data_IF_962552987496
#
_entry.id   IF_962552987496
#
_cell.length_a   1.000
_cell.length_b   1.000
_cell.length_c   1.000
_cell.angle_alpha   90.00
_cell.angle_beta   90.00
_cell.angle_gamma   90.00
#
_symmetry.space_group_name_H-M   'P 1'
#
loop_
_entity.id
_entity.type
_entity.pdbx_description
1 polymer ?
#
# COMPACT_ATOMS: atom_id res chain seq x y z
N UNK A 1 -13.28 22.53 -11.71
CA UNK A 1 -12.97 21.20 -12.17
C UNK A 1 -11.84 19.85 -11.85
N UNK A 2 -12.61 18.89 -11.52
CA UNK A 2 -11.69 17.74 -11.22
C UNK A 2 -10.78 17.44 -12.12
N UNK A 3 -9.25 17.38 -12.43
CA UNK A 3 -8.35 16.88 -13.06
C UNK A 3 -8.25 15.71 -12.93
N UNK A 4 -7.91 14.55 -13.30
CA UNK A 4 -7.48 13.17 -13.22
C UNK A 4 -7.21 12.96 -11.68
N UNK A 5 -7.98 12.20 -10.61
CA UNK A 5 -7.49 11.77 -9.68
C UNK A 5 -7.69 10.46 -9.19
N UNK A 6 -6.95 9.49 -8.84
CA UNK A 6 -7.14 8.13 -8.73
C UNK A 6 -7.24 7.66 -7.18
N UNK A 7 -8.85 7.06 -6.26
CA UNK A 7 -8.75 6.73 -5.18
C UNK A 7 -8.46 5.71 -4.79
N UNK A 8 -7.71 4.88 -4.33
CA UNK A 8 -7.25 3.98 -3.80
C UNK A 8 -7.32 3.37 -2.13
N UNK A 9 -8.33 2.55 -2.27
CA UNK A 9 -8.71 2.18 -0.99
C UNK A 9 -8.21 0.67 -0.19
N UNK A 10 -7.06 0.23 0.47
CA UNK A 10 -6.54 -1.33 0.57
C UNK A 10 -7.16 -1.54 1.93
N UNK A 11 -8.55 -2.03 1.76
CA UNK A 11 -9.22 -2.72 2.69
C UNK A 11 -9.10 -3.83 3.42
N UNK A 12 -8.00 -4.97 2.44
CA UNK A 12 -7.69 -6.06 3.65
C UNK A 12 -8.87 -6.92 2.98
N UNK A 13 -8.56 -8.14 2.74
CA UNK A 13 -9.84 -9.40 2.66
C UNK A 13 -9.94 -10.09 4.34
N UNK A 14 -10.87 -9.71 4.85
CA UNK A 14 -10.86 -9.81 6.05
C UNK A 14 -11.53 -11.79 6.56
N UNK A 15 -11.81 -12.33 5.29
CA UNK A 15 -12.81 -13.40 5.16
C UNK A 15 -11.02 -14.36 5.13
N UNK A 16 -10.14 -13.73 4.02
CA UNK A 16 -8.53 -15.03 3.87
C UNK A 16 -8.18 -14.96 5.57
N UNK A 17 -7.99 -13.21 5.94
CA UNK A 17 -7.37 -13.20 7.16
C UNK A 17 -7.66 -14.67 8.81
N UNK A 18 -9.21 -14.04 8.69
CA UNK A 18 -9.81 -15.15 9.91
C UNK A 18 -9.61 -16.29 9.40
N UNK A 19 -9.49 -17.08 8.16
CA UNK A 19 -9.24 -18.45 7.83
C UNK A 19 -8.05 -18.71 8.26
N UNK A 20 -6.83 -18.26 8.34
CA UNK A 20 -5.54 -18.19 8.84
C UNK A 20 -4.81 -17.83 9.89
N UNK A 21 -4.92 -17.36 10.94
CA UNK A 21 -5.40 -16.56 12.15
C UNK A 21 -6.79 -16.04 12.80
N UNK A 22 -6.67 -16.53 13.87
CA UNK A 22 -7.88 -16.12 15.03
C UNK A 22 -7.04 -14.19 15.84
N UNK A 23 -5.67 -14.76 15.56
CA UNK A 23 -5.07 -13.48 16.76
C UNK A 23 -4.33 -12.36 15.21
N UNK A 24 -4.45 -11.16 15.88
CA UNK A 24 -4.25 -9.90 15.10
C UNK A 24 -2.75 -9.70 15.27
N UNK A 25 -1.92 -10.10 16.17
CA UNK A 25 -0.85 -9.73 16.63
C UNK A 25 0.90 -10.15 16.08
N UNK A 26 0.64 -10.62 14.48
CA UNK A 26 1.59 -10.84 14.21
C UNK A 26 1.01 -10.64 12.38
N UNK A 27 2.53 -10.62 11.51
CA UNK A 27 2.55 -10.34 10.27
C UNK A 27 1.54 -11.96 9.56
N UNK A 28 0.30 -12.33 9.41
CA UNK A 28 -0.09 -13.45 9.00
C UNK A 28 0.18 -13.95 7.54
N UNK A 29 0.41 -12.77 6.93
CA UNK A 29 0.84 -13.41 5.15
C UNK A 29 1.63 -12.01 4.29
N UNK A 30 2.74 -12.67 4.16
CA UNK A 30 3.72 -11.72 3.64
C UNK A 30 3.42 -11.55 2.52
N UNK A 31 2.55 -10.04 2.33
CA UNK A 31 2.09 -9.33 1.40
C UNK A 31 2.79 -8.60 0.45
N UNK A 32 4.38 -8.69 0.48
CA UNK A 32 5.38 -7.82 -0.10
C UNK A 32 5.07 -7.75 -1.26
N UNK A 33 4.65 -8.94 -2.18
CA UNK A 33 4.49 -8.95 -3.61
C UNK A 33 3.40 -8.11 -3.95
N UNK A 34 2.42 -7.99 -3.22
CA UNK A 34 0.90 -7.47 -3.42
C UNK A 34 1.22 -5.87 -3.00
N UNK A 35 2.21 -5.49 -2.26
CA UNK A 35 2.63 -4.18 -1.82
C UNK A 35 3.59 -3.59 -3.14
N UNK A 36 4.53 -4.46 -3.68
CA UNK A 36 5.57 -3.82 -4.76
C UNK A 36 4.36 -3.88 -5.65
N UNK A 37 3.33 -4.18 -6.15
CA UNK A 37 2.55 -4.35 -7.55
C UNK A 37 1.64 -3.17 -7.43
N UNK A 38 1.61 -3.11 -5.89
CA UNK A 38 0.65 -1.32 -5.81
C UNK A 38 1.43 0.02 -6.04
N UNK A 39 2.64 -0.45 -5.33
CA UNK A 39 3.71 1.01 -5.37
C UNK A 39 4.15 1.61 -7.03
N UNK A 40 4.24 -0.26 -7.60
CA UNK A 40 4.49 0.12 -9.50
C UNK A 40 3.42 0.81 -10.19
N UNK A 41 2.05 0.75 -9.49
CA UNK A 41 0.98 1.31 -10.59
C UNK A 41 0.91 2.93 -10.00
N UNK A 42 1.37 3.02 -8.44
CA UNK A 42 1.46 4.63 -8.27
C UNK A 42 1.92 5.01 -9.00
N UNK A 43 3.53 4.74 -9.27
CA UNK A 43 4.28 5.10 -10.01
C UNK A 43 3.67 5.73 -11.63
N UNK A 44 3.40 4.35 -12.18
CA UNK A 44 2.79 4.80 -13.46
C UNK A 44 1.50 6.03 -13.40
N UNK A 45 1.06 5.97 -12.41
CA UNK A 45 -0.27 7.22 -12.17
C UNK A 45 0.68 8.07 -12.38
N UNK A 46 1.18 8.46 -11.02
CA UNK A 46 2.52 9.46 -11.32
C UNK A 46 3.14 10.43 -12.85
N UNK A 47 3.68 9.32 -12.76
CA UNK A 47 4.68 9.36 -14.50
C UNK A 47 3.17 10.36 -15.62
N UNK A 48 2.00 10.18 -15.45
CA UNK A 48 1.09 10.22 -15.91
C UNK A 48 0.11 11.93 -15.70
N UNK A 49 0.78 12.38 -14.54
CA UNK A 49 0.32 13.65 -13.75
C UNK A 49 -0.60 13.38 -13.25
N UNK A 50 -1.11 11.99 -12.83
CA UNK A 50 -2.08 11.83 -12.00
C UNK A 50 -2.29 11.82 -10.67
N UNK A 51 -3.00 12.97 -10.21
CA UNK A 51 -2.95 12.47 -8.55
C UNK A 51 -3.06 11.14 -7.92
N UNK A 52 -2.71 10.67 -6.97
CA UNK A 52 -3.09 9.20 -6.21
C UNK A 52 -3.00 10.07 -4.62
N UNK A 53 -4.63 9.55 -4.36
CA UNK A 53 -5.09 9.81 -3.08
C UNK A 53 -5.11 8.03 -2.36
N UNK A 54 -4.03 7.62 -1.75
CA UNK A 54 -3.99 5.65 -0.72
C UNK A 54 -4.15 5.70 0.48
N UNK A 55 -5.40 5.27 0.74
CA UNK A 55 -5.80 5.01 2.32
C UNK A 55 -6.24 3.62 2.75
N UNK A 56 -5.35 3.87 3.51
CA UNK A 56 -4.92 2.16 4.20
C UNK A 56 -5.88 1.57 5.05
N UNK A 57 -6.78 1.00 4.85
CA UNK A 57 -7.70 0.59 6.60
C UNK A 57 -7.45 -0.99 6.51
N UNK A 58 -6.41 -1.57 6.77
CA UNK A 58 -5.90 -2.94 6.97
C UNK A 58 -4.73 -3.52 7.75
N UNK A 59 -4.57 -4.05 8.57
CA UNK A 59 -3.37 -4.04 9.16
C UNK A 59 -2.20 -5.43 8.74
N UNK A 60 -2.04 -4.92 7.25
CA UNK A 60 -1.29 -5.92 6.29
C UNK A 60 0.01 -6.26 7.14
N UNK A 61 0.41 -5.24 8.02
CA UNK A 61 2.27 -4.87 8.74
C UNK A 61 1.41 -4.87 10.14
N UNK A 62 0.73 -5.96 10.50
CA UNK A 62 0.13 -5.19 11.89
C UNK A 62 -0.60 -4.43 12.14
N UNK A 63 -0.13 -3.49 11.76
CA UNK A 63 -1.40 -1.64 11.68
C UNK A 63 -1.54 -1.12 10.44
N UNK A 64 -2.38 -0.46 10.48
CA UNK A 64 -3.05 0.17 9.41
C UNK A 64 -1.38 1.64 8.78
N UNK A 65 -0.69 1.96 9.97
CA UNK A 65 0.19 2.66 10.02
C UNK A 65 1.54 2.53 9.53
N UNK A 66 1.78 1.21 10.04
CA UNK A 66 3.06 0.15 9.57
C UNK A 66 2.73 0.18 8.30
N UNK A 67 1.94 -0.60 7.59
CA UNK A 67 1.05 -0.94 6.59
C UNK A 67 1.85 0.73 5.46
N UNK A 68 1.17 1.70 5.51
CA UNK A 68 1.46 2.77 4.82
C UNK A 68 2.96 3.52 5.11
N UNK A 69 3.85 2.73 5.94
CA UNK A 69 4.65 3.69 6.10
C UNK A 69 5.66 2.44 5.05
N UNK A 70 5.69 1.15 4.98
CA UNK A 70 6.24 -0.26 4.20
C UNK A 70 5.52 0.23 2.54
N UNK A 71 4.46 0.51 2.38
CA UNK A 71 3.80 1.19 1.10
C UNK A 71 5.09 2.38 0.28
N UNK A 72 4.78 3.53 1.27
CA UNK A 72 5.41 4.56 1.22
C UNK A 72 7.16 4.01 0.75
N UNK A 73 7.58 3.78 1.73
CA UNK A 73 9.09 2.87 0.88
C UNK A 73 9.01 2.40 -0.07
N UNK A 74 8.00 1.20 -0.34
CA UNK A 74 7.94 0.83 -2.10
C UNK A 74 7.52 1.72 -3.05
N UNK A 75 7.11 2.77 -3.02
CA UNK A 75 7.09 3.68 -3.45
C UNK A 75 8.10 4.41 -4.12
N UNK A 76 9.45 4.87 -3.13
CA UNK A 76 10.20 5.90 -2.99
C UNK A 76 10.88 4.60 -3.58
N UNK A 77 11.60 3.86 -3.35
CA UNK A 77 11.95 2.64 -4.35
C UNK A 77 11.85 2.38 -5.87
N UNK A 78 10.45 2.11 -6.12
CA UNK A 78 10.19 2.24 -7.34
C UNK A 78 9.88 3.48 -8.21
N UNK A 79 10.36 4.57 -7.52
CA UNK A 79 10.15 5.89 -8.40
C UNK A 79 11.63 6.12 -8.47
N UNK A 80 12.46 5.57 -7.84
CA UNK A 80 13.98 5.63 -8.04
C UNK A 80 14.13 7.10 -7.07
N UNK A 81 13.62 7.84 -6.35
CA UNK A 81 13.40 8.52 -5.19
C UNK A 81 14.80 8.03 -3.79
N UNK A 82 15.64 8.10 -3.79
CA UNK A 82 16.29 8.52 -2.66
C UNK A 82 16.04 9.30 -1.64
N UNK A 83 15.52 8.60 -0.29
CA UNK A 83 15.16 9.56 0.49
C UNK A 83 16.52 10.85 0.68
N UNK A 84 16.32 11.96 1.15
CA UNK A 84 17.49 12.73 1.14
C UNK A 84 18.15 11.90 3.04
N UNK A 85 19.83 12.03 2.57
CA UNK A 85 20.08 11.46 3.92
C UNK A 85 20.49 12.16 5.15
#
# INVERSE_FOLDING_TARGET
MTGPLVYVRLLGDRREIEAITKTWEREVIDRGERMKRWASFLVRMMDRGVRSLVYVNNHYAGHAPATVRRLKALFLEAAGVTPPA
#
